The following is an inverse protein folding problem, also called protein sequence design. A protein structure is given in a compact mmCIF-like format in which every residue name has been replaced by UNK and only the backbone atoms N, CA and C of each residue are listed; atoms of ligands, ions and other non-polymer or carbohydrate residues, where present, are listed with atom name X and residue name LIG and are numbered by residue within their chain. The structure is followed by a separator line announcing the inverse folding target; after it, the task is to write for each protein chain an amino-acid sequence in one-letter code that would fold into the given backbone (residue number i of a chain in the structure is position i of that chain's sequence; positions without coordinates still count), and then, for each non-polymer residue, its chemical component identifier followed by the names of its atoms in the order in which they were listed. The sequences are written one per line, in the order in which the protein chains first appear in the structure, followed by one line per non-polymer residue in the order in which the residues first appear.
data_IF_184466102033
#
_entry.id   IF_184466102033
#
_cell.length_a   1.000
_cell.length_b   1.000
_cell.length_c   1.000
_cell.angle_alpha   90.00
_cell.angle_beta   90.00
_cell.angle_gamma   90.00
#
_symmetry.space_group_name_H-M   'P 1'
#
loop_
_entity.id
_entity.type
_entity.pdbx_description
1 polymer ?
#
# COMPACT_ATOMS: atom_id res chain seq x y z
N UNK A 1 3.25 9.73 -7.23
CA UNK A 1 3.89 8.67 -7.01
C UNK A 1 4.36 8.41 -5.69
N UNK A 2 4.53 7.55 -5.40
CA UNK A 2 4.78 6.93 -3.44
C UNK A 2 6.50 5.78 -3.68
N UNK A 3 7.53 6.24 -3.14
CA UNK A 3 8.54 5.21 -3.06
C UNK A 3 8.04 4.00 -1.87
N UNK A 4 7.28 4.40 -1.40
CA UNK A 4 7.04 2.91 -0.26
C UNK A 4 5.50 3.44 0.68
N UNK A 5 5.02 2.21 0.77
CA UNK A 5 4.05 2.24 2.05
C UNK A 5 4.11 3.28 3.22
N UNK A 6 5.24 3.10 3.30
CA UNK A 6 5.45 3.70 4.70
C UNK A 6 5.66 4.90 4.49
N UNK A 7 6.31 5.69 3.12
CA UNK A 7 6.39 7.14 3.05
C UNK A 7 4.41 7.35 2.90
N UNK A 8 3.76 6.49 2.53
CA UNK A 8 2.91 7.07 2.18
C UNK A 8 1.88 7.31 3.16
N UNK A 9 2.03 5.92 4.11
CA UNK A 9 1.53 6.09 5.76
C UNK A 9 1.64 7.60 6.24
N UNK A 10 3.08 7.36 6.51
CA UNK A 10 3.94 8.79 7.05
C UNK A 10 2.69 10.33 6.88
N UNK A 11 2.92 10.35 5.36
CA UNK A 11 2.34 11.38 4.70
C UNK A 11 0.79 11.45 5.12
N UNK A 12 0.10 10.68 4.67
CA UNK A 12 -1.30 10.37 5.72
C UNK A 12 -1.28 11.13 7.10
N UNK A 13 -0.32 10.52 7.59
CA UNK A 13 -0.39 10.78 9.56
C UNK A 13 -0.19 12.14 9.32
N UNK A 14 0.86 12.87 8.66
CA UNK A 14 1.47 14.55 8.62
C UNK A 14 0.41 15.02 8.72
N UNK A 15 -0.45 15.79 7.53
CA UNK A 15 -1.56 15.96 6.69
C UNK A 15 -3.34 15.60 8.14
N UNK A 16 -3.06 15.05 8.50
CA UNK A 16 -4.07 14.61 9.40
C UNK A 16 -4.21 15.48 10.88
N UNK A 17 -2.51 15.35 11.29
CA UNK A 17 -2.24 15.93 12.41
C UNK A 17 -2.31 17.79 12.04
N UNK A 18 -1.54 17.91 11.02
CA UNK A 18 -1.92 19.55 10.60
C UNK A 18 -2.70 20.08 10.05
N UNK A 19 -4.18 19.14 9.55
CA UNK A 19 -5.53 19.56 9.56
C UNK A 19 -6.04 19.78 10.49
N UNK A 20 -6.05 18.53 11.68
CA UNK A 20 -7.03 18.74 12.44
C UNK A 20 -6.13 18.88 13.58
N UNK A 21 -6.22 20.16 14.23
CA UNK A 21 -6.05 20.87 15.41
C UNK A 21 -6.60 19.49 16.88
N UNK A 22 -7.13 19.49 16.93
CA UNK A 22 -8.02 18.39 17.98
C UNK A 22 -7.43 16.95 18.06
N UNK A 23 -6.60 16.43 16.85
CA UNK A 23 -6.05 15.38 16.69
C UNK A 23 -4.64 15.42 17.18
N UNK A 24 -4.06 14.54 18.02
CA UNK A 24 -2.92 14.23 18.50
C UNK A 24 -2.07 13.41 18.28
N UNK A 25 -2.91 12.12 18.05
CA UNK A 25 -2.22 10.86 17.67
C UNK A 25 -2.98 9.88 16.51
N UNK A 26 -2.49 9.66 15.70
CA UNK A 26 -3.10 8.52 14.87
C UNK A 26 -2.76 7.50 14.97
N UNK A 27 -3.36 6.34 14.02
CA UNK A 27 -2.88 5.01 14.04
C UNK A 27 -3.01 4.76 12.94
N UNK A 28 -2.39 4.24 11.53
CA UNK A 28 -2.54 3.79 10.89
C UNK A 28 -2.18 2.03 10.10
N UNK A 29 -2.35 1.42 10.11
CA UNK A 29 -2.59 -0.05 9.36
C UNK A 29 -2.71 -0.32 7.51
N UNK A 30 -2.15 -0.39 6.92
CA UNK A 30 -2.24 -0.69 5.49
C UNK A 30 -1.33 -1.61 4.64
N UNK A 31 -2.34 -2.45 4.62
CA UNK A 31 -1.74 -3.98 4.22
C UNK A 31 -1.52 -3.41 2.76
N UNK A 32 -0.34 -4.29 2.14
CA UNK A 32 0.06 -4.14 0.82
C UNK A 32 -0.72 -4.96 -0.17
N UNK A 33 -1.80 -5.76 -0.54
CA UNK A 33 -2.78 -6.54 -1.09
C UNK A 33 -2.29 -6.38 -2.41
N UNK A 34 -1.75 -7.45 -2.85
CA UNK A 34 -0.49 -8.00 -3.55
C UNK A 34 -1.51 -8.34 -5.30
N UNK A 35 -1.21 -7.34 -5.88
CA UNK A 35 -1.90 -7.82 -7.50
C UNK A 35 -0.55 -8.09 -8.35
N UNK A 36 -0.29 -9.32 -8.60
CA UNK A 36 0.71 -9.97 -9.01
C UNK A 36 0.35 -10.06 -10.96
N UNK A 37 1.44 -9.84 -11.40
CA UNK A 37 1.78 -9.59 -12.88
C UNK A 37 1.81 -11.46 -13.79
N UNK A 38 0.60 -11.83 -13.89
CA UNK A 38 0.48 -13.44 -14.59
C UNK A 38 1.24 -13.76 -15.55
N UNK A 39 1.62 -14.71 -15.51
CA UNK A 39 2.59 -15.77 -16.36
C UNK A 39 2.16 -16.19 -17.67
N UNK A 40 1.65 -15.08 -18.67
CA UNK A 40 1.15 -16.16 -19.88
C UNK A 40 1.83 -17.09 -20.71
N UNK A 41 3.09 -17.07 -20.37
CA UNK A 41 3.90 -17.69 -21.67
C UNK A 41 3.40 -18.76 -21.66
N UNK A 42 3.27 -19.48 -20.54
CA UNK A 42 2.93 -21.13 -20.70
C UNK A 42 1.79 -21.17 -21.48
N UNK A 43 0.35 -20.18 -22.00
CA UNK A 43 -0.28 -19.79 -22.81
C UNK A 43 0.03 -19.63 -23.85
N UNK A 44 0.92 -19.59 -24.40
CA UNK A 44 1.58 -18.97 -25.86
C UNK A 44 1.02 -17.53 -26.00
N UNK A 45 0.82 -16.96 -25.13
CA UNK A 45 0.19 -15.18 -24.78
C UNK A 45 1.66 -14.59 -24.04
N UNK A 46 3.29 -14.37 -24.30
CA UNK A 46 4.18 -13.77 -23.69
C UNK A 46 3.75 -12.25 -23.99
N UNK A 47 3.72 -11.35 -22.35
CA UNK A 47 3.85 -10.13 -22.90
C UNK A 47 3.06 -9.38 -22.08
N UNK A 48 1.75 -10.03 -22.11
CA UNK A 48 0.32 -9.24 -21.39
C UNK A 48 0.52 -8.83 -20.19
N UNK A 49 1.28 -7.87 -19.89
CA UNK A 49 1.48 -6.83 -18.64
C UNK A 49 -0.12 -6.65 -18.05
N UNK A 50 -1.02 -6.66 -18.34
CA UNK A 50 -2.74 -6.06 -18.42
C UNK A 50 -3.24 -7.24 -17.61
N UNK A 51 -2.91 -8.38 -17.55
CA UNK A 51 -3.32 -9.14 -16.61
C UNK A 51 -3.18 -9.45 -15.05
N UNK A 52 -3.35 -9.17 -13.66
CA UNK A 52 -3.14 -9.46 -12.71
C UNK A 52 -3.85 -10.26 -11.59
N UNK A 53 -3.32 -11.31 -10.91
CA UNK A 53 -3.48 -11.87 -10.45
C UNK A 53 -4.27 -11.25 -8.22
N UNK A 54 -4.70 -11.21 -7.79
CA UNK A 54 -5.21 -10.73 -6.99
C UNK A 54 -5.08 -11.99 -5.80
N UNK A 55 -4.01 -11.46 -4.78
CA UNK A 55 -3.51 -12.41 -3.80
C UNK A 55 -3.67 -11.92 -2.43
N UNK A 56 -4.50 -12.66 -1.81
CA UNK A 56 -5.10 -12.05 -0.24
C UNK A 56 -3.87 -12.17 0.27
N UNK A 57 -3.16 -13.36 0.40
CA UNK A 57 -2.49 -14.28 1.55
C UNK A 57 -1.24 -14.72 0.91
N UNK A 58 0.14 -14.78 1.35
CA UNK A 58 0.39 -13.87 2.00
C UNK A 58 0.66 -12.22 1.43
N UNK A 59 0.45 -11.26 2.13
CA UNK A 59 0.58 -9.90 2.13
C UNK A 59 1.21 -9.38 3.24
N UNK A 60 2.05 -7.62 3.12
CA UNK A 60 2.87 -7.07 3.66
C UNK A 60 1.92 -6.17 4.88
N UNK A 61 2.09 -6.18 5.67
CA UNK A 61 1.15 -5.53 6.95
C UNK A 61 2.31 -4.12 7.23
N UNK A 62 1.91 -2.92 7.00
CA UNK A 62 2.83 -1.63 7.53
C UNK A 62 1.81 -0.77 8.38
N UNK A 63 2.10 -0.90 9.71
CA UNK A 63 1.59 -0.07 10.45
C UNK A 63 2.25 1.26 11.31
N UNK A 64 1.97 2.07 11.59
CA UNK A 64 2.72 3.09 11.86
C UNK A 64 1.78 4.05 13.13
N UNK A 65 1.99 4.35 14.44
CA UNK A 65 1.98 5.56 15.03
C UNK A 65 2.40 6.84 14.59
N UNK A 66 1.46 7.93 14.55
CA UNK A 66 2.41 9.46 14.16
C UNK A 66 1.51 10.44 15.21
N UNK A 67 2.58 10.77 15.89
CA UNK A 67 1.92 12.09 17.27
C UNK A 67 2.39 13.81 16.92
N UNK A 68 1.89 14.19 17.17
CA UNK A 68 2.35 15.86 17.60
C UNK A 68 3.32 16.08 18.16
#
# INVERSE_FOLDING_TARGET
YSPSVQRTLYQIGEVALERVPAISRIELKMPNVHFLGLDLAKLGRPGQSCVLLPTDEPHGEIEAVIVR
#
